data_IF_385548555437
#
_entry.id   IF_385548555437
#
_cell.length_a   1.000
_cell.length_b   1.000
_cell.length_c   1.000
_cell.angle_alpha   90.00
_cell.angle_beta   90.00
_cell.angle_gamma   90.00
#
_symmetry.space_group_name_H-M   'P 1'
#
loop_
_entity.id
_entity.type
_entity.pdbx_description
1 polymer ?
#
# COMPACT_ATOMS: atom_id res chain seq x y z
N UNK A 1 -10.25 15.10 13.12
CA UNK A 1 -8.73 15.52 12.36
C UNK A 1 -8.01 14.96 11.38
N UNK A 2 -7.86 15.75 9.97
CA UNK A 2 -6.85 14.62 9.71
C UNK A 2 -5.25 15.15 10.31
N UNK A 3 -4.32 14.29 9.75
CA UNK A 3 -3.15 14.65 10.35
C UNK A 3 -2.16 14.33 9.14
N UNK A 4 -1.03 14.59 8.54
CA UNK A 4 -0.88 15.93 8.73
C UNK A 4 -1.76 17.30 8.27
N UNK A 5 -1.79 18.08 8.67
CA UNK A 5 -2.63 19.22 8.62
C UNK A 5 -2.23 19.67 7.03
N UNK A 6 -3.52 20.33 6.19
CA UNK A 6 -3.70 20.54 4.65
C UNK A 6 -2.58 21.51 4.33
N UNK A 7 -2.36 22.66 5.78
CA UNK A 7 -1.46 23.32 5.44
C UNK A 7 0.59 22.68 5.29
N UNK A 8 0.86 21.30 6.31
CA UNK A 8 1.79 20.88 6.61
C UNK A 8 1.97 19.63 5.34
N UNK A 9 0.70 19.44 4.61
CA UNK A 9 1.26 18.61 3.55
C UNK A 9 1.43 19.43 2.51
N UNK A 10 0.80 20.64 2.45
CA UNK A 10 1.17 21.40 0.93
C UNK A 10 2.41 22.03 1.30
N UNK A 11 3.30 22.00 2.20
CA UNK A 11 4.51 22.28 2.80
C UNK A 11 5.66 20.96 2.54
N UNK A 12 5.03 19.60 2.84
CA UNK A 12 5.87 18.87 2.82
C UNK A 12 5.75 18.55 0.84
N UNK A 13 5.06 18.70 0.19
CA UNK A 13 4.53 18.68 -1.29
C UNK A 13 5.37 20.03 -1.98
N UNK A 14 5.38 20.89 -1.51
CA UNK A 14 6.44 22.22 -2.01
C UNK A 14 7.80 21.66 -2.11
N UNK A 15 8.01 20.71 -1.08
CA UNK A 15 9.44 20.63 -0.79
C UNK A 15 9.91 19.79 -2.33
N UNK A 16 9.00 19.36 -3.07
CA UNK A 16 9.27 18.65 -3.81
C UNK A 16 10.34 16.92 -3.67
N UNK A 17 10.87 16.75 -2.51
CA UNK A 17 11.66 15.47 -2.08
C UNK A 17 10.85 14.46 -1.98
N UNK A 18 9.22 14.45 -2.04
CA UNK A 18 8.20 13.27 -1.92
C UNK A 18 7.30 13.56 -3.22
N UNK A 19 6.82 12.04 -3.39
CA UNK A 19 5.41 12.00 -4.85
C UNK A 19 4.50 11.87 -4.29
N UNK A 20 4.89 11.24 -2.61
CA UNK A 20 3.17 10.35 -2.05
C UNK A 20 3.36 11.14 -0.63
N UNK A 21 2.13 11.63 0.29
CA UNK A 21 2.41 12.18 1.37
C UNK A 21 1.14 11.08 1.96
N UNK A 22 1.34 10.42 3.13
CA UNK A 22 0.05 9.93 3.99
C UNK A 22 -0.57 11.06 4.16
N UNK A 23 -1.64 10.41 4.47
CA UNK A 23 -2.50 11.69 5.16
C UNK A 23 -3.47 10.89 5.90
N UNK A 24 -3.77 10.38 7.32
CA UNK A 24 -4.25 9.94 8.23
C UNK A 24 -5.56 10.84 8.87
N UNK A 25 -6.46 9.96 9.16
CA UNK A 25 -7.93 9.94 10.17
C UNK A 25 -7.42 9.32 10.98
N UNK A 26 -7.82 9.62 12.79
CA UNK A 26 -8.21 8.35 13.45
C UNK A 26 -9.67 8.03 13.80
N UNK A 27 -10.08 6.89 13.54
CA UNK A 27 -11.75 6.85 14.25
C UNK A 27 -12.37 5.60 15.23
N UNK A 28 -12.88 5.53 15.56
CA UNK A 28 -13.29 4.56 16.70
C UNK A 28 -13.64 3.57 16.13
N UNK A 29 -13.18 2.39 16.40
CA UNK A 29 -13.68 0.94 15.84
C UNK A 29 -14.68 0.09 16.91
N UNK A 30 -15.37 0.66 18.05
CA UNK A 30 -16.05 0.06 18.74
C UNK A 30 -17.55 -0.81 17.90
N UNK A 31 -17.69 -0.35 17.19
CA UNK A 31 -18.60 -1.55 16.54
C UNK A 31 -17.86 -2.55 15.33
N UNK A 32 -16.62 -2.46 14.67
CA UNK A 32 -15.94 -3.36 13.64
C UNK A 32 -14.76 -3.86 13.91
N UNK A 33 -15.03 -4.99 13.61
CA UNK A 33 -13.79 -5.79 13.28
C UNK A 33 -13.00 -5.61 12.48
N UNK A 34 -11.70 -5.91 12.14
CA UNK A 34 -11.06 -5.85 10.15
C UNK A 34 -11.85 -6.66 9.93
N UNK A 35 -12.14 -7.69 9.88
CA UNK A 35 -12.84 -8.57 9.15
C UNK A 35 -13.98 -8.09 8.43
N UNK A 36 -14.95 -7.85 9.40
CA UNK A 36 -16.55 -6.78 9.23
C UNK A 36 -15.65 -5.71 8.06
N UNK A 37 -14.69 -4.71 8.69
CA UNK A 37 -14.21 -3.50 7.52
C UNK A 37 -13.80 -4.50 6.25
N UNK A 38 -13.62 -5.59 6.13
CA UNK A 38 -13.05 -6.25 4.88
C UNK A 38 -14.28 -6.26 4.13
N UNK A 39 -15.18 -7.14 4.60
CA UNK A 39 -16.65 -7.49 4.00
C UNK A 39 -17.20 -6.10 3.53
N UNK A 40 -16.96 -5.02 3.76
CA UNK A 40 -17.84 -3.88 3.65
C UNK A 40 -16.95 -3.36 2.13
N UNK A 41 -15.29 -3.53 2.17
CA UNK A 41 -14.51 -3.14 1.06
C UNK A 41 -14.88 -3.59 0.25
N UNK A 42 -14.93 -5.12 0.50
CA UNK A 42 -15.01 -6.25 -0.69
C UNK A 42 -16.41 -5.78 -1.28
N UNK A 43 -17.21 -5.46 -0.91
CA UNK A 43 -18.88 -4.89 -1.58
C UNK A 43 -18.42 -3.84 -2.68
N UNK A 44 -17.29 -2.74 -2.49
CA UNK A 44 -17.07 -1.28 -2.79
C UNK A 44 -16.20 -1.79 -4.13
N UNK A 45 -14.90 -2.77 -3.86
CA UNK A 45 -13.67 -3.32 -4.72
C UNK A 45 -13.55 -4.32 -4.89
N UNK A 46 -13.63 -5.07 -6.51
CA UNK A 46 -12.57 -6.28 -6.22
C UNK A 46 -11.43 -6.90 -6.09
N UNK A 47 -10.94 -5.69 -5.60
CA UNK A 47 -9.37 -5.79 -5.43
C UNK A 47 -9.16 -5.55 -3.75
N UNK A 48 -8.99 -6.04 -2.86
CA UNK A 48 -8.86 -5.90 -1.06
C UNK A 48 -7.85 -6.81 -0.58
N UNK A 49 -7.29 -6.36 0.32
CA UNK A 49 -6.43 -7.34 1.26
C UNK A 49 -6.91 -7.00 2.35
N UNK A 50 -6.78 -7.80 3.35
CA UNK A 50 -6.20 -8.01 4.65
C UNK A 50 -5.02 -8.48 5.09
N UNK A 51 -3.77 -7.96 6.10
CA UNK A 51 -3.07 -8.76 6.42
C UNK A 51 -3.36 -8.46 8.31
N UNK A 52 -3.17 -9.96 8.81
CA UNK A 52 -3.58 -10.23 10.36
C UNK A 52 -2.27 -10.38 10.51
N UNK A 53 -1.27 -10.41 11.62
CA UNK A 53 -0.90 -10.98 12.47
C UNK A 53 -1.43 -11.99 13.97
N UNK A 54 -0.70 -12.88 14.11
CA UNK A 54 -1.73 -13.65 15.43
C UNK A 54 -0.59 -13.66 15.89
N UNK A 55 0.71 -13.51 16.14
CA UNK A 55 1.32 -13.97 17.04
C UNK A 55 2.34 -13.12 17.79
N UNK A 56 2.51 -11.64 17.47
CA UNK A 56 3.17 -10.34 18.27
C UNK A 56 2.64 -9.54 18.86
N UNK A 57 2.07 -8.97 19.67
CA UNK A 57 1.83 -7.94 20.40
C UNK A 57 2.62 -6.42 20.10
N UNK A 58 3.73 -6.82 19.89
CA UNK A 58 4.87 -5.78 19.54
C UNK A 58 5.49 -5.51 18.23
N UNK A 59 5.07 -4.41 17.93
CA UNK A 59 5.79 -4.16 16.49
C UNK A 59 4.44 -4.47 15.24
N UNK A 60 4.60 -4.97 14.44
CA UNK A 60 3.57 -5.33 13.35
C UNK A 60 2.64 -6.34 13.61
N UNK A 61 2.61 -6.89 14.44
CA UNK A 61 1.68 -7.90 15.07
C UNK A 61 0.50 -6.68 15.89
N UNK A 62 0.78 -5.95 16.39
CA UNK A 62 -0.09 -4.71 16.69
C UNK A 62 -1.14 -4.18 16.03
N UNK A 63 -1.00 -4.68 14.34
CA UNK A 63 -1.70 -3.94 13.99
C UNK A 63 -2.56 -5.25 12.55
N UNK A 64 -3.73 -4.78 12.41
CA UNK A 64 -4.49 -5.55 11.25
C UNK A 64 -4.81 -4.09 9.80
N UNK A 65 -3.79 -4.52 8.68
CA UNK A 65 -3.46 -3.39 7.60
C UNK A 65 -4.54 -4.48 6.64
N UNK A 66 -5.46 -3.00 6.00
CA UNK A 66 -6.53 -3.70 4.96
C UNK A 66 -6.25 -2.67 3.81
N UNK A 67 -6.65 -2.77 2.91
CA UNK A 67 -6.57 -1.81 1.37
C UNK A 67 -7.39 -2.17 0.11
N UNK A 68 -8.00 -1.38 -0.07
CA UNK A 68 -8.42 -1.48 -1.48
C UNK A 68 -8.43 -0.95 -2.55
N UNK A 69 -9.05 -0.87 -3.86
CA UNK A 69 -8.86 -0.21 -5.10
C UNK A 69 -7.49 0.22 -5.26
N UNK A 70 -6.61 -0.90 -5.56
CA UNK A 70 -5.07 -0.35 -5.76
C UNK A 70 -5.03 0.44 -7.32
N UNK A 71 -4.18 1.66 -6.98
CA UNK A 71 -3.74 2.70 -8.57
C UNK A 71 -2.92 1.80 -9.39
N UNK A 72 -2.42 0.84 -9.18
CA UNK A 72 -1.67 0.19 -10.11
C UNK A 72 -1.79 -1.06 -9.52
N UNK A 73 -2.06 -2.22 -10.33
CA UNK A 73 -1.65 -3.47 -10.52
C UNK A 73 -0.66 -3.95 -11.37
N UNK A 74 0.22 -5.03 -10.65
CA UNK A 74 1.69 -5.48 -11.17
C UNK A 74 1.24 -7.20 -10.93
N UNK A 75 1.06 -7.61 -12.59
CA UNK A 75 1.68 -9.00 -12.39
C UNK A 75 2.69 -9.04 -13.93
N UNK A 76 3.38 -10.65 -13.33
CA UNK A 76 4.32 -11.04 -14.00
C UNK A 76 4.17 -12.59 -14.03
N UNK A 77 4.64 -12.72 -15.40
CA UNK A 77 3.79 -14.56 -15.37
C UNK A 77 5.17 -14.56 -16.83
N UNK A 78 5.43 -16.11 -16.70
CA UNK A 78 6.44 -16.31 -17.75
C UNK A 78 7.78 -14.95 -18.44
N UNK A 79 8.02 -14.19 -17.39
CA UNK A 79 9.01 -13.28 -17.33
C UNK A 79 8.07 -12.04 -18.33
N UNK A 80 6.89 -11.94 -18.63
CA UNK A 80 5.70 -10.98 -19.02
C UNK A 80 5.49 -10.36 -17.60
N UNK A 81 6.10 -8.71 -17.84
CA UNK A 81 5.74 -8.50 -16.48
C UNK A 81 4.47 -7.01 -17.15
N UNK A 82 2.92 -7.05 -16.62
CA UNK A 82 2.21 -6.27 -16.93
C UNK A 82 1.99 -5.17 -15.96
N UNK A 83 1.84 -4.01 -16.29
CA UNK A 83 1.09 -2.78 -15.23
C UNK A 83 -0.25 -2.77 -15.68
N UNK A 84 -1.27 -2.60 -14.99
CA UNK A 84 -2.61 -1.97 -15.07
C UNK A 84 -3.04 -1.14 -14.23
N UNK A 85 -3.80 0.12 -14.51
CA UNK A 85 -4.31 1.25 -14.02
C UNK A 85 -3.62 2.48 -14.37
N UNK A 86 -3.36 3.01 -13.63
CA UNK A 86 -3.03 4.50 -13.64
C UNK A 86 -1.65 4.85 -14.75
N UNK A 87 -1.40 3.48 -14.86
CA UNK A 87 0.14 3.62 -15.68
C UNK A 87 -0.40 1.62 -16.61
N UNK A 88 0.02 1.78 -17.73
CA UNK A 88 -0.88 0.73 -18.55
C UNK A 88 0.67 0.38 -19.25
N UNK A 89 1.13 -0.99 -19.22
CA UNK A 89 2.37 -0.92 -19.88
C UNK A 89 2.64 -2.53 -19.84
N UNK A 90 3.36 -3.33 -20.78
CA UNK A 90 4.13 -4.61 -20.80
C UNK A 90 5.45 -4.40 -21.10
N UNK A 91 6.63 -5.51 -20.19
CA UNK A 91 7.57 -5.70 -20.49
C UNK A 91 8.13 -7.08 -20.35
N UNK A 92 9.51 -7.61 -21.09
CA UNK A 92 9.52 -8.81 -20.46
C UNK A 92 10.89 -8.91 -19.82
N UNK A 93 10.91 -9.27 -19.03
CA UNK A 93 11.98 -9.19 -17.76
C UNK A 93 12.58 -10.54 -16.98
N UNK A 94 13.75 -10.77 -16.75
CA UNK A 94 13.87 -12.16 -15.93
C UNK A 94 14.26 -11.58 -14.37
N UNK A 95 13.88 -10.31 -14.27
CA UNK A 95 14.06 -9.52 -12.72
C UNK A 95 12.98 -8.64 -12.82
N UNK A 96 11.93 -9.29 -12.28
CA UNK A 96 10.62 -8.10 -11.80
C UNK A 96 10.66 -7.51 -10.50
N UNK A 97 11.85 -7.74 -9.86
CA UNK A 97 11.78 -7.04 -8.34
C UNK A 97 12.72 -6.05 -8.91
N UNK A 98 13.53 -5.45 -10.42
CA UNK A 98 13.84 -4.37 -10.73
C UNK A 98 13.20 -3.38 -10.68
N UNK A 99 12.35 -3.66 -11.28
CA UNK A 99 10.63 -3.53 -11.80
C UNK A 99 9.96 -2.76 -10.72
N UNK A 100 9.54 -3.51 -9.51
CA UNK A 100 8.91 -3.37 -8.18
C UNK A 100 9.91 -2.45 -7.54
N UNK A 101 11.18 -2.51 -7.72
CA UNK A 101 12.06 -0.90 -7.09
C UNK A 101 12.51 -0.18 -7.69
N UNK A 102 11.84 0.04 -9.16
CA UNK A 102 11.49 1.19 -9.58
C UNK A 102 10.47 1.97 -9.25
N UNK A 103 9.62 1.30 -9.15
CA UNK A 103 8.21 1.68 -8.72
C UNK A 103 8.10 2.41 -7.50
N UNK A 104 8.66 1.45 -6.43
CA UNK A 104 8.58 2.13 -4.92
C UNK A 104 9.60 3.50 -4.79
N UNK A 105 10.67 3.39 -5.79
CA UNK A 105 11.35 4.78 -5.67
C UNK A 105 10.23 5.92 -6.47
N UNK A 106 9.94 5.11 -7.56
CA UNK A 106 8.75 6.58 -7.89
C UNK A 106 8.19 7.13 -6.91
N UNK A 107 6.96 6.24 -6.32
CA UNK A 107 6.23 6.42 -5.21
C UNK A 107 6.78 6.74 -3.99
N UNK A 108 7.80 7.54 -3.65
CA UNK A 108 8.79 7.81 -2.42
C UNK A 108 7.79 8.38 -1.61
N UNK A 109 7.49 8.24 -0.41
CA UNK A 109 7.12 8.76 0.82
C UNK A 109 7.64 9.02 1.95
N UNK A 110 7.08 10.39 2.41
CA UNK A 110 7.77 10.61 3.68
C UNK A 110 7.14 9.74 5.32
N UNK A 111 7.82 9.60 6.38
CA UNK A 111 7.50 8.32 7.40
C UNK A 111 6.56 9.62 8.05
N UNK A 112 5.68 9.48 8.36
CA UNK A 112 5.16 10.43 9.47
C UNK A 112 5.00 10.23 10.91
N UNK A 113 5.54 10.19 12.25
CA UNK A 113 5.73 10.10 13.58
C UNK A 113 3.95 9.50 14.01
N UNK A 114 4.13 8.68 14.64
CA UNK A 114 2.74 8.40 15.20
C UNK A 114 1.56 7.28 14.14
N UNK A 115 2.21 7.67 12.98
CA UNK A 115 1.78 6.52 11.93
C UNK A 115 2.08 5.38 12.33
N UNK A 116 1.38 4.05 11.47
CA UNK A 116 1.47 2.21 11.47
C UNK A 116 3.23 2.55 10.47
N UNK A 117 3.74 1.38 10.77
CA UNK A 117 4.98 1.35 9.86
C UNK A 117 4.58 1.27 8.89
N UNK A 118 3.29 0.65 8.39
CA UNK A 118 2.95 0.75 6.79
C UNK A 118 2.16 1.89 6.52
N UNK A 119 2.28 2.45 5.72
CA UNK A 119 1.00 3.63 5.21
C UNK A 119 0.98 3.77 4.07
N UNK A 120 1.59 2.30 2.86
CA UNK A 120 1.27 2.44 1.58
C UNK A 120 2.34 1.78 1.14
N UNK A 121 2.20 1.22 -0.18
CA UNK A 121 3.53 0.49 -0.87
C UNK A 121 2.57 -0.40 -1.77
N UNK A 122 3.59 -1.66 -2.05
CA UNK A 122 2.98 -3.04 -2.72
C UNK A 122 2.54 -4.09 -2.04
N UNK A 123 1.65 -4.36 -1.90
CA UNK A 123 1.01 -5.46 -1.06
C UNK A 123 0.48 -6.66 -2.29
N UNK A 124 1.36 -8.02 -2.18
CA UNK A 124 1.23 -9.05 -2.89
C UNK A 124 2.05 -10.44 -3.22
N UNK A 125 2.10 -11.32 -3.59
CA UNK A 125 2.90 -12.27 -3.41
C UNK A 125 4.02 -12.64 -4.34
N UNK A 126 4.97 -13.64 -4.26
CA UNK A 126 5.79 -14.13 -5.40
C UNK A 126 5.45 -15.88 -5.10
N UNK A 127 5.25 -16.24 -6.33
CA UNK A 127 5.17 -17.60 -6.65
C UNK A 127 6.53 -18.32 -5.63
N UNK A 128 6.15 -19.86 -5.58
CA UNK A 128 7.71 -20.40 -4.90
C UNK A 128 8.95 -20.30 -6.10
N UNK A 129 8.51 -20.54 -7.32
CA UNK A 129 9.45 -20.64 -8.37
C UNK A 129 9.87 -19.28 -8.79
N UNK A 130 10.16 -18.74 -8.18
CA UNK A 130 10.48 -17.25 -8.31
C UNK A 130 12.04 -17.15 -7.28
N UNK A 131 12.15 -18.01 -6.84
CA UNK A 131 13.22 -17.85 -5.53
C UNK A 131 13.96 -18.32 -6.48
#
# INVERSE_FOLDING_TARGET
MYYPSLKEAGAIAASGAYRKIPVSRVLLSDFITPIQALRVLRAQSGHCFLLESAADREGWGRYSFLGYEPTLEVTCTDGVLRLRGSRNGEERTAHPGRVLRRLLAEHRSRRVPGLPPFTGGLVGYFSYDYI
#
